data_IF_827459997238
#
_entry.id   IF_827459997238
#
_cell.length_a   1.000
_cell.length_b   1.000
_cell.length_c   1.000
_cell.angle_alpha   90.00
_cell.angle_beta   90.00
_cell.angle_gamma   90.00
#
_symmetry.space_group_name_H-M   'P 1'
#
loop_
_entity.id
_entity.type
_entity.pdbx_description
1 polymer ?
#
# COMPACT_ATOMS: atom_id res chain seq x y z
N UNK A 1 12.37 -5.69 0.26
CA UNK A 1 13.13 -5.23 -1.29
C UNK A 1 12.77 -4.11 -1.12
N UNK A 2 12.15 -3.21 -0.73
CA UNK A 2 11.94 -1.61 -1.23
C UNK A 2 11.10 -0.88 -0.51
N UNK A 3 12.06 -0.34 0.83
CA UNK A 3 11.91 0.01 2.28
C UNK A 3 11.26 1.68 1.79
N UNK A 4 10.87 1.76 0.77
CA UNK A 4 10.54 3.31 0.23
C UNK A 4 9.65 3.75 -0.34
N UNK A 5 8.53 4.16 0.52
CA UNK A 5 6.94 4.22 -0.25
C UNK A 5 6.76 5.63 -0.22
N UNK A 6 7.65 6.45 -0.15
CA UNK A 6 7.21 7.89 -0.30
C UNK A 6 6.85 8.03 -1.41
N UNK A 7 6.19 9.25 -1.78
CA UNK A 7 5.41 9.87 -2.82
C UNK A 7 6.43 10.05 -4.22
N UNK A 8 7.48 10.22 -3.81
CA UNK A 8 8.55 10.37 -5.04
C UNK A 8 8.60 8.96 -5.86
N UNK A 9 8.33 7.93 -5.02
CA UNK A 9 8.89 6.09 -5.87
C UNK A 9 7.78 5.86 -6.25
N UNK A 10 7.17 6.18 -7.75
CA UNK A 10 6.17 6.49 -8.44
C UNK A 10 6.01 4.11 -9.24
N UNK A 11 7.62 3.91 -9.05
CA UNK A 11 7.87 2.33 -9.03
C UNK A 11 7.09 1.34 -8.25
N UNK A 12 6.54 1.79 -7.20
CA UNK A 12 5.66 0.59 -6.38
C UNK A 12 4.71 0.50 -7.21
N UNK A 13 4.06 1.29 -7.76
CA UNK A 13 2.82 0.89 -8.40
C UNK A 13 2.82 0.40 -9.44
N UNK A 14 4.26 0.35 -10.00
CA UNK A 14 3.50 -0.52 -11.97
C UNK A 14 3.73 -1.94 -10.94
N UNK A 15 4.10 -2.55 -10.09
CA UNK A 15 3.97 -3.93 -10.04
C UNK A 15 2.73 -4.29 -8.28
N UNK A 16 2.35 -3.09 -7.87
CA UNK A 16 1.05 -3.34 -6.88
C UNK A 16 0.13 -3.15 -7.73
N UNK A 17 -1.08 -3.97 -6.95
CA UNK A 17 -2.33 -4.52 -7.36
C UNK A 17 -3.37 -3.31 -6.48
N UNK A 18 -2.97 -3.12 -5.66
CA UNK A 18 -3.82 -1.80 -4.63
C UNK A 18 -2.71 -1.58 -3.40
N UNK A 19 -3.80 -0.23 -2.57
CA UNK A 19 -3.54 0.02 -1.63
C UNK A 19 -3.52 -0.75 -0.26
N UNK A 20 -3.23 -0.91 0.69
CA UNK A 20 -2.55 -1.06 1.84
C UNK A 20 -2.52 0.07 2.70
N UNK A 21 -4.20 -0.16 3.45
CA UNK A 21 -4.30 1.09 4.22
C UNK A 21 -3.47 1.16 5.60
N UNK A 22 -2.87 1.84 6.07
CA UNK A 22 -2.39 2.21 7.47
C UNK A 22 -3.08 3.07 8.02
N UNK A 23 -3.76 2.82 9.31
CA UNK A 23 -3.95 3.96 10.07
C UNK A 23 -3.42 4.93 10.67
N UNK A 24 -3.78 6.29 10.79
CA UNK A 24 -2.99 7.30 11.52
C UNK A 24 -2.02 6.72 12.76
N UNK A 25 -1.01 7.30 13.06
CA UNK A 25 -0.09 6.72 14.20
C UNK A 25 0.04 5.37 14.16
N UNK A 26 -0.30 4.40 13.24
CA UNK A 26 -0.01 3.40 13.61
C UNK A 26 1.38 2.38 12.73
N UNK A 27 1.82 1.16 13.73
CA UNK A 27 2.79 0.56 12.90
C UNK A 27 2.40 -0.82 13.10
N UNK A 28 2.88 -1.04 12.15
CA UNK A 28 2.33 -2.47 11.07
C UNK A 28 2.87 -3.56 11.54
N UNK A 29 2.60 -4.59 11.95
CA UNK A 29 4.03 -5.71 12.26
C UNK A 29 3.52 -7.09 11.18
N UNK A 30 4.27 -8.10 11.03
CA UNK A 30 4.48 -9.32 10.35
C UNK A 30 3.43 -10.01 10.71
N UNK A 31 2.59 -10.39 9.77
CA UNK A 31 1.42 -11.40 10.39
C UNK A 31 0.07 -10.16 10.82
N UNK A 32 -0.53 -8.59 10.66
CA UNK A 32 -1.14 -8.66 10.85
C UNK A 32 -1.52 -7.92 9.99
N UNK A 33 -2.83 -8.12 10.27
CA UNK A 33 -3.88 -7.86 9.04
C UNK A 33 -4.50 -6.25 8.94
N UNK A 34 -4.40 -5.82 7.37
CA UNK A 34 -4.54 -4.31 7.17
C UNK A 34 -5.77 -4.54 5.96
N UNK A 35 -6.57 -3.27 5.69
CA UNK A 35 -7.33 -3.13 5.00
C UNK A 35 -6.96 -2.80 3.74
N UNK A 36 -7.49 -3.79 2.61
CA UNK A 36 -6.90 -3.41 1.07
C UNK A 36 -7.81 -2.90 0.05
N UNK A 37 -7.30 -2.02 -0.85
CA UNK A 37 -8.27 -1.22 -1.35
C UNK A 37 -7.32 -2.17 -3.14
N UNK A 38 -8.15 -2.57 -3.69
CA UNK A 38 -7.79 -2.81 -4.92
C UNK A 38 -7.83 -2.15 -6.01
N UNK A 39 -7.08 -1.46 -6.92
CA UNK A 39 -6.94 -0.51 -7.95
C UNK A 39 -8.58 -0.51 -8.92
N UNK A 40 -8.83 -2.06 -9.31
CA UNK A 40 -9.68 -2.04 -9.68
C UNK A 40 -10.81 -1.84 -9.84
N UNK A 41 -10.79 -1.35 -8.28
CA UNK A 41 -12.31 -1.03 -7.49
C UNK A 41 -11.92 0.44 -7.64
N UNK A 42 -11.25 1.37 -7.87
CA UNK A 42 -11.06 2.50 -7.98
C UNK A 42 -11.04 3.36 -9.07
N UNK A 43 -10.94 2.60 -10.58
CA UNK A 43 -10.74 3.19 -11.59
C UNK A 43 -12.05 2.81 -12.35
N UNK A 44 -13.32 2.65 -12.17
CA UNK A 44 -14.60 2.38 -12.52
C UNK A 44 -15.35 3.81 -12.77
#
# INVERSE_FOLDING_TARGET
LYPNQGSAVLTSVHWAEGFAVIPEDTTITEGEKVAFYPFARLMA
#
